data_IF_304461659608
#
_entry.id   IF_304461659608
#
_cell.length_a   1.000
_cell.length_b   1.000
_cell.length_c   1.000
_cell.angle_alpha   90.00
_cell.angle_beta   90.00
_cell.angle_gamma   90.00
#
_symmetry.space_group_name_H-M   'P 1'
#
loop_
_entity.id
_entity.type
_entity.pdbx_description
1 polymer ?
#
# COMPACT_ATOMS: atom_id res chain seq x y z
N UNK A 1 3.10 -10.79 10.80
CA UNK A 1 2.80 -9.77 10.56
C UNK A 1 2.89 -8.50 11.65
N UNK A 2 2.61 -7.12 11.70
CA UNK A 2 3.05 -6.16 12.78
C UNK A 2 2.80 -5.07 11.96
N UNK A 3 2.93 -4.04 12.53
CA UNK A 3 2.58 -2.81 12.30
C UNK A 3 4.00 -1.88 12.90
N UNK A 4 3.60 -0.39 12.15
CA UNK A 4 5.77 -0.03 12.56
C UNK A 4 5.29 0.54 14.27
N UNK A 5 4.56 0.57 14.70
CA UNK A 5 4.44 0.61 16.19
C UNK A 5 5.03 -0.29 16.74
N UNK A 6 4.73 -1.81 16.64
CA UNK A 6 5.25 -3.05 17.01
C UNK A 6 6.53 -3.51 16.71
N UNK A 7 6.26 -3.24 15.35
CA UNK A 7 7.93 -3.82 14.46
C UNK A 7 8.99 -2.93 14.40
N UNK A 8 9.09 -1.50 14.95
CA UNK A 8 10.26 -0.76 15.05
C UNK A 8 10.72 -1.10 16.41
N UNK A 9 10.10 -1.36 17.70
CA UNK A 9 10.69 -1.31 18.58
C UNK A 9 11.35 -2.89 18.88
N UNK A 10 10.95 -3.84 18.36
CA UNK A 10 10.98 -5.43 17.99
C UNK A 10 12.40 -5.31 17.36
N UNK A 11 12.46 -4.67 16.41
CA UNK A 11 13.67 -4.57 15.47
C UNK A 11 14.81 -4.06 16.41
N UNK A 12 14.32 -2.85 16.79
CA UNK A 12 15.46 -2.46 17.47
C UNK A 12 16.24 -3.44 19.09
N UNK A 13 15.21 -4.07 19.29
CA UNK A 13 15.20 -4.77 20.73
C UNK A 13 16.28 -6.05 20.02
N UNK A 14 15.73 -6.77 18.76
CA UNK A 14 16.69 -7.51 18.41
C UNK A 14 18.17 -7.27 17.72
N UNK A 15 18.35 -5.86 17.00
CA UNK A 15 19.88 -5.10 17.07
C UNK A 15 20.34 -5.56 18.45
N UNK A 16 19.93 -4.53 19.37
CA UNK A 16 20.51 -4.36 20.95
C UNK A 16 20.74 -6.00 21.57
N UNK A 17 20.19 -7.35 21.10
CA UNK A 17 20.48 -8.29 21.47
C UNK A 17 21.49 -8.91 20.70
N UNK A 18 22.12 -7.96 19.63
CA UNK A 18 23.12 -8.69 18.98
C UNK A 18 22.43 -9.94 17.78
N UNK A 19 20.92 -9.96 17.21
CA UNK A 19 20.54 -10.86 16.64
C UNK A 19 20.59 -9.73 14.99
N UNK A 20 21.19 -10.71 14.51
CA UNK A 20 21.77 -10.15 12.70
C UNK A 20 20.75 -10.56 11.69
N UNK A 21 19.72 -11.52 12.19
CA UNK A 21 18.46 -11.94 11.02
C UNK A 21 17.96 -10.62 10.63
N UNK A 22 17.70 -11.07 9.51
CA UNK A 22 16.44 -9.88 8.51
C UNK A 22 15.50 -9.84 9.07
N UNK A 23 14.89 -8.77 9.21
CA UNK A 23 12.62 -8.52 9.32
C UNK A 23 12.78 -8.53 8.53
N UNK A 24 11.66 -9.28 7.89
CA UNK A 24 10.41 -9.03 6.48
C UNK A 24 9.14 -8.79 7.11
N UNK A 25 8.54 -7.46 6.67
CA UNK A 25 7.42 -7.47 7.36
C UNK A 25 6.47 -6.84 6.02
N UNK A 26 5.21 -7.15 6.21
CA UNK A 26 4.09 -6.54 5.19
C UNK A 26 4.14 -4.89 5.33
N UNK A 27 3.15 -4.67 4.71
CA UNK A 27 2.80 -2.85 4.46
C UNK A 27 2.47 -2.24 5.69
N UNK A 28 1.71 -2.74 6.73
CA UNK A 28 2.24 -2.31 8.04
C UNK A 28 3.47 -1.96 8.59
N UNK A 29 4.34 -2.47 8.17
CA UNK A 29 5.70 -1.72 8.82
C UNK A 29 6.41 -1.22 7.13
N UNK A 30 5.93 -1.13 6.43
CA UNK A 30 6.47 -0.38 5.56
C UNK A 30 6.31 1.17 5.47
N UNK A 31 6.98 1.63 6.39
CA UNK A 31 5.80 3.52 7.03
C UNK A 31 7.88 4.08 6.98
N UNK A 32 7.15 5.29 7.02
CA UNK A 32 8.63 6.25 7.38
C UNK A 32 9.00 6.54 9.41
N UNK A 33 7.68 5.81 10.07
CA UNK A 33 7.54 5.69 11.07
C UNK A 33 8.15 4.56 12.13
N UNK A 34 8.54 3.27 11.17
CA UNK A 34 9.10 2.47 11.38
C UNK A 34 10.58 3.13 11.81
N UNK A 35 10.89 3.52 10.72
CA UNK A 35 12.15 4.00 10.74
C UNK A 35 12.60 5.12 11.80
N UNK A 36 11.55 6.09 12.36
CA UNK A 36 12.08 6.82 13.39
C UNK A 36 12.11 5.47 14.63
N UNK A 37 11.60 4.47 14.71
CA UNK A 37 10.98 3.42 16.16
C UNK A 37 12.34 2.92 15.94
N UNK A 38 12.82 2.21 14.94
CA UNK A 38 13.85 1.16 14.82
C UNK A 38 15.24 1.75 14.80
N UNK A 39 15.12 3.13 14.12
CA UNK A 39 16.47 3.67 14.67
C UNK A 39 17.60 3.16 13.51
N UNK A 40 19.01 3.29 13.61
CA UNK A 40 19.62 2.28 12.70
C UNK A 40 19.44 0.87 12.43
N UNK A 41 18.70 0.31 13.70
CA UNK A 41 18.38 -1.05 13.16
C UNK A 41 17.54 -1.18 11.91
N UNK A 42 16.98 -0.44 11.45
CA UNK A 42 16.17 0.04 10.08
C UNK A 42 16.54 -0.59 8.66
N UNK A 43 18.15 -0.98 8.50
CA UNK A 43 19.00 -1.08 8.07
C UNK A 43 18.37 -2.93 7.46
N UNK A 44 18.48 -3.67 8.63
CA UNK A 44 18.15 -4.93 8.97
C UNK A 44 16.41 -5.49 8.40
N UNK A 45 15.94 -4.02 7.85
CA UNK A 45 14.21 -4.67 7.69
C UNK A 45 14.02 -4.43 6.11
N UNK A 46 13.53 -5.41 5.32
CA UNK A 46 12.50 -5.20 4.44
C UNK A 46 11.02 -5.69 4.27
N UNK A 47 10.51 -4.79 3.81
CA UNK A 47 8.89 -4.98 3.10
C UNK A 47 8.39 -4.98 2.31
N UNK A 48 6.87 -5.34 1.82
CA UNK A 48 5.85 -5.62 0.86
C UNK A 48 4.92 -4.55 1.09
N UNK A 49 4.75 -3.62 -0.34
CA UNK A 49 3.38 -2.95 -0.23
C UNK A 49 2.67 -3.53 -1.41
N UNK A 50 1.30 -3.58 -1.07
CA UNK A 50 0.50 -3.79 -2.45
C UNK A 50 0.66 -2.45 -3.48
N UNK A 51 1.12 -3.03 -5.05
CA UNK A 51 0.90 -1.81 -6.08
C UNK A 51 2.13 -1.21 -6.32
N UNK A 52 2.10 -0.41 -7.05
CA UNK A 52 3.42 0.30 -7.03
C UNK A 52 3.64 1.39 -6.26
N UNK A 53 5.04 1.83 -6.11
CA UNK A 53 5.09 2.57 -5.20
C UNK A 53 4.44 4.18 -6.20
N UNK A 54 4.00 5.09 -5.12
CA UNK A 54 3.26 6.23 -5.08
C UNK A 54 3.88 7.28 -6.79
N UNK A 55 4.97 7.28 -6.98
CA UNK A 55 5.99 8.12 -7.39
C UNK A 55 6.22 7.58 -9.07
N UNK A 56 5.58 6.22 -9.05
CA UNK A 56 5.85 5.33 -10.43
C UNK A 56 4.55 5.35 -11.13
N UNK A 57 3.17 5.93 -10.31
CA UNK A 57 2.25 5.59 -10.64
C UNK A 57 1.74 6.85 -11.66
N UNK A 58 0.58 6.45 -12.96
CA UNK A 58 0.63 7.63 -13.87
C UNK A 58 0.61 9.20 -13.42
N UNK A 59 -0.40 8.79 -12.40
CA UNK A 59 -1.06 9.58 -11.80
C UNK A 59 -0.62 10.08 -10.18
N UNK A 60 0.52 9.48 -9.85
CA UNK A 60 0.85 9.15 -8.59
C UNK A 60 1.42 11.13 -7.79
N UNK A 61 2.00 11.37 -9.30
CA UNK A 61 2.46 13.36 -9.04
C UNK A 61 1.50 13.99 -8.69
N UNK A 62 0.22 14.08 -9.76
CA UNK A 62 -1.11 15.20 -9.16
C UNK A 62 -1.74 14.70 -7.97
N UNK A 63 -1.69 13.07 -7.87
CA UNK A 63 -2.74 12.75 -6.32
C UNK A 63 -1.67 13.60 -5.34
N UNK A 64 -0.42 13.11 -5.15
CA UNK A 64 0.16 13.54 -4.00
C UNK A 64 -0.06 15.60 -3.88
N UNK A 65 -0.14 16.03 -4.97
CA UNK A 65 -0.06 17.33 -5.07
C UNK A 65 -1.18 17.97 -4.62
N UNK A 66 -2.95 17.80 -5.23
CA UNK A 66 -3.71 17.80 -4.78
C UNK A 66 -4.12 17.11 -3.12
N UNK A 67 -3.47 15.96 -2.47
CA UNK A 67 -3.33 15.51 -1.28
C UNK A 67 -3.00 16.39 -0.51
N UNK A 68 -1.77 16.99 -0.90
CA UNK A 68 -1.36 17.85 -0.12
C UNK A 68 -2.27 19.17 -0.31
N UNK A 69 -2.45 19.63 -1.31
CA UNK A 69 -3.31 21.12 -0.91
C UNK A 69 -4.48 20.80 -0.26
N UNK A 70 -5.42 19.88 -0.08
CA UNK A 70 -6.48 19.24 0.06
C UNK A 70 -6.64 19.63 1.87
N UNK A 71 -5.55 18.65 2.24
CA UNK A 71 -5.77 17.97 4.00
C UNK A 71 -4.10 18.65 4.14
N UNK A 72 -3.43 19.16 3.12
CA UNK A 72 -2.12 20.00 4.06
C UNK A 72 -1.11 18.69 4.93
N UNK A 73 -0.97 17.46 4.46
CA UNK A 73 -0.48 16.07 4.93
C UNK A 73 -0.27 15.38 3.78
N UNK A 74 1.17 14.76 4.04
CA UNK A 74 1.71 13.76 2.89
C UNK A 74 0.99 12.52 3.30
N UNK A 75 0.40 12.12 1.62
CA UNK A 75 0.19 10.88 1.05
C UNK A 75 0.74 9.55 1.91
N UNK A 76 -0.25 8.82 2.72
CA UNK A 76 0.27 7.63 3.80
C UNK A 76 -0.10 6.19 2.56
N UNK A 77 0.62 5.61 2.65
CA UNK A 77 0.88 4.22 2.08
C UNK A 77 -0.97 3.36 1.51
N UNK A 78 -2.07 3.62 1.91
CA UNK A 78 -3.56 3.50 1.93
C UNK A 78 -4.00 4.34 1.01
N UNK A 79 -3.58 5.23 0.95
CA UNK A 79 -4.51 6.53 0.87
C UNK A 79 -4.89 6.24 -0.72
N UNK A 80 -3.94 5.70 -1.96
CA UNK A 80 -3.96 6.25 -3.15
C UNK A 80 -5.29 4.33 -3.02
N UNK A 81 -5.30 3.79 -2.47
CA UNK A 81 -6.13 2.39 -2.68
C UNK A 81 -7.23 2.41 -2.28
N UNK A 82 -7.23 3.57 -1.08
CA UNK A 82 -8.99 3.66 -0.24
C UNK A 82 -9.54 4.93 -1.06
N UNK A 83 -8.69 5.51 -1.94
CA UNK A 83 -9.42 6.45 -2.89
C UNK A 83 -9.97 5.46 -4.22
N UNK A 84 -9.14 4.49 -4.91
CA UNK A 84 -9.75 4.32 -5.78
C UNK A 84 -10.78 3.20 -5.34
N UNK A 85 -10.99 2.29 -4.20
CA UNK A 85 -12.04 1.83 -3.75
C UNK A 85 -13.24 2.12 -3.62
N UNK A 86 -13.21 3.98 -3.39
CA UNK A 86 -14.60 4.14 -3.37
C UNK A 86 -14.85 4.66 -4.29
N UNK A 87 -14.13 4.95 -5.56
CA UNK A 87 -14.34 5.08 -7.34
C UNK A 87 -14.78 3.37 -7.55
N UNK A 88 -14.62 1.90 -7.25
CA UNK A 88 -14.79 1.22 -7.50
C UNK A 88 -16.47 1.46 -6.89
N UNK A 89 -16.74 1.37 -5.82
CA UNK A 89 -17.42 1.10 -5.15
C UNK A 89 -19.03 2.13 -5.43
N UNK A 90 -18.85 3.41 -5.86
CA UNK A 90 -19.80 4.05 -6.77
C UNK A 90 -19.47 3.67 -8.19
N UNK A 91 -18.85 3.39 -8.74
CA UNK A 91 -19.22 2.85 -10.02
C UNK A 91 -20.38 1.23 -9.90
N UNK A 92 -19.66 0.41 -9.15
CA UNK A 92 -20.58 -0.60 -8.45
C UNK A 92 -22.42 -0.23 -7.94
N UNK A 93 -22.20 0.99 -7.29
CA UNK A 93 -23.41 1.21 -7.15
C UNK A 93 -24.64 1.60 -8.52
N UNK A 94 -23.61 2.68 -9.19
CA UNK A 94 -24.04 2.96 -10.65
C UNK A 94 -24.67 1.83 -11.60
N UNK A 95 -23.66 1.07 -11.53
CA UNK A 95 -24.04 -0.32 -12.74
C UNK A 95 -25.18 -1.21 -11.57
N UNK A 96 -25.86 -1.25 -10.47
CA UNK A 96 -26.54 -1.75 -9.88
C UNK A 96 -27.91 -1.05 -9.77
N UNK A 97 -27.23 0.60 -10.03
CA UNK A 97 -28.89 1.35 -10.10
C UNK A 97 -29.33 0.88 -8.08
N UNK A 98 -28.20 0.94 -7.53
CA UNK A 98 -28.51 0.75 -5.94
C UNK A 98 -27.75 0.83 -4.82
N UNK A 99 -28.07 0.99 -3.96
CA UNK A 99 -26.76 1.44 -3.02
C UNK A 99 -27.26 0.17 -2.32
N UNK A 100 -28.27 -0.92 -2.51
CA UNK A 100 -28.11 -2.18 -1.55
C UNK A 100 -26.80 -3.01 -1.50
N UNK A 101 -26.07 -3.46 -0.22
CA UNK A 101 -25.10 -3.96 -0.55
C UNK A 101 -25.03 -5.24 -1.41
N UNK A 102 -25.84 -5.88 -1.62
CA UNK A 102 -26.24 -7.41 -2.18
C UNK A 102 -26.15 -7.36 -3.54
N UNK A 103 -27.06 -6.14 -4.12
CA UNK A 103 -26.72 -5.38 -5.09
C UNK A 103 -25.65 -5.39 -5.57
N UNK A 104 -24.81 -4.10 -5.02
CA UNK A 104 -23.69 -4.12 -5.68
C UNK A 104 -22.95 -5.39 -5.57
N UNK A 105 -22.19 -5.91 -4.84
CA UNK A 105 -22.23 -7.25 -4.55
C UNK A 105 -22.19 -8.33 -5.92
N UNK A 106 -23.05 -8.28 -5.80
CA UNK A 106 -23.61 -8.89 -7.18
C UNK A 106 -23.41 -8.57 -8.66
N UNK A 107 -22.87 -7.18 -9.32
CA UNK A 107 -22.27 -6.35 -10.43
C UNK A 107 -20.62 -6.14 -10.31
N UNK A 108 -19.77 -6.17 -8.90
CA UNK A 108 -18.63 -6.08 -8.42
C UNK A 108 -17.65 -6.88 -9.12
N UNK A 109 -17.74 -8.09 -9.52
CA UNK A 109 -17.00 -8.80 -10.22
C UNK A 109 -16.85 -8.42 -11.39
N UNK A 110 -17.93 -7.23 -12.64
CA UNK A 110 -17.66 -6.93 -13.91
C UNK A 110 -17.10 -5.61 -14.06
N UNK A 111 -16.37 -5.31 -12.46
CA UNK A 111 -15.36 -3.93 -12.79
C UNK A 111 -14.31 -4.06 -13.58
N UNK A 112 -14.36 -3.25 -14.66
CA UNK A 112 -13.56 -2.97 -15.38
C UNK A 112 -13.07 -1.02 -15.25
N UNK A 113 -11.96 -0.37 -14.55
CA UNK A 113 -11.64 0.54 -14.26
C UNK A 113 -10.22 0.61 -14.10
N UNK A 114 -9.71 2.10 -15.11
CA UNK A 114 -8.51 2.53 -14.60
C UNK A 114 -8.41 3.28 -13.64
N UNK A 115 -7.94 2.92 -12.29
CA UNK A 115 -7.70 3.89 -11.12
C UNK A 115 -6.45 4.00 -11.20
N UNK A 116 -5.97 4.88 -10.01
CA UNK A 116 -4.96 5.55 -9.95
C UNK A 116 -3.51 4.01 -9.59
N UNK A 117 -4.29 3.43 -9.01
CA UNK A 117 -3.12 2.18 -8.78
C UNK A 117 -2.80 1.34 -9.91
N UNK A 118 -3.61 1.47 -11.06
CA UNK A 118 -3.49 1.03 -12.42
C UNK A 118 -5.06 0.28 -12.77
N UNK A 119 -5.05 -1.19 -13.41
CA UNK A 119 -6.18 -1.60 -13.84
C UNK A 119 -6.73 -2.32 -13.06
N UNK A 120 -8.32 -1.83 -12.33
CA UNK A 120 -8.86 -2.54 -11.77
C UNK A 120 -10.03 -3.40 -12.27
N UNK A 121 -9.91 -4.76 -11.49
CA UNK A 121 -10.74 -5.80 -12.73
C UNK A 121 -10.44 -7.15 -11.71
N UNK A 122 -11.54 -7.82 -11.34
CA UNK A 122 -11.27 -9.23 -10.68
C UNK A 122 -11.92 -10.03 -11.05
N UNK A 123 -10.73 -11.22 -10.38
CA UNK A 123 -11.11 -12.64 -11.20
C UNK A 123 -12.58 -13.21 -10.07
N UNK A 124 -12.86 -14.71 -10.45
CA UNK A 124 -13.88 -15.61 -10.14
C UNK A 124 -13.53 -15.57 -8.68
N UNK A 125 -12.49 -14.94 -7.80
CA UNK A 125 -12.47 -15.23 -6.27
C UNK A 125 -12.37 -13.84 -5.92
N UNK A 126 -12.50 -12.89 -6.65
CA UNK A 126 -12.61 -11.45 -6.37
C UNK A 126 -11.13 -10.74 -5.84
N UNK A 127 -9.96 -11.46 -6.68
CA UNK A 127 -8.46 -11.27 -6.23
C UNK A 127 -8.50 -10.17 -7.53
N UNK A 128 -7.61 -9.04 -7.63
CA UNK A 128 -7.11 -8.31 -8.81
C UNK A 128 -6.56 -9.00 -9.59
N UNK A 129 -6.68 -9.57 -11.02
CA UNK A 129 -6.38 -9.88 -11.91
C UNK A 129 -4.88 -9.12 -12.59
N UNK A 130 -4.41 -8.47 -12.33
CA UNK A 130 -3.15 -7.81 -12.26
C UNK A 130 -2.80 -6.99 -11.46
N UNK A 131 -1.67 -8.67 -10.47
CA UNK A 131 -1.22 -8.15 -9.21
C UNK A 131 0.13 -7.18 -9.21
N UNK A 132 0.89 -6.49 -8.48
CA UNK A 132 1.68 -5.79 -8.21
C UNK A 132 1.87 -5.54 -6.90
N UNK A 133 3.53 -6.42 -6.52
CA UNK A 133 3.92 -6.18 -5.04
C UNK A 133 5.50 -5.44 -4.93
N UNK A 134 5.79 -4.32 -4.49
CA UNK A 134 6.53 -3.51 -4.62
C UNK A 134 7.45 -3.70 -3.16
N UNK A 135 8.93 -4.02 -3.03
CA UNK A 135 9.53 -4.23 -2.00
C UNK A 135 10.74 -3.56 -1.72
N UNK A 136 10.79 -3.08 -0.31
CA UNK A 136 11.21 -1.88 0.04
C UNK A 136 12.39 -2.32 1.33
N UNK A 137 13.38 -1.66 0.78
CA UNK A 137 14.45 -1.72 1.85
C UNK A 137 14.52 -0.43 2.85
N UNK A 138 15.46 -0.08 3.61
CA UNK A 138 15.54 1.12 4.26
C UNK A 138 17.45 1.88 4.37
N UNK A 139 17.28 3.00 3.72
CA UNK A 139 18.64 3.51 3.28
C UNK A 139 18.74 4.50 3.87
N UNK A 140 19.56 4.93 4.65
CA UNK A 140 19.78 5.85 5.42
C UNK A 140 18.75 6.62 6.21
N UNK A 141 17.65 5.43 6.73
CA UNK A 141 16.33 5.84 7.72
C UNK A 141 15.26 5.99 6.38
N UNK A 142 15.34 6.07 4.83
CA UNK A 142 14.56 6.46 4.21
C UNK A 142 14.29 4.96 3.60
N UNK A 143 13.08 4.87 3.43
CA UNK A 143 11.88 3.88 2.68
C UNK A 143 12.75 3.85 1.17
N UNK A 144 13.16 2.62 0.66
CA UNK A 144 14.04 2.99 -0.77
C UNK A 144 13.16 1.39 -1.77
N UNK A 145 12.66 1.95 -2.93
CA UNK A 145 12.33 0.61 -3.70
C UNK A 145 13.63 -0.35 -4.07
N UNK A 146 13.20 -1.64 -3.52
CA UNK A 146 14.10 -2.86 -3.73
C UNK A 146 13.59 -3.31 -5.05
N UNK A 147 12.52 -3.95 -5.13
CA UNK A 147 11.83 -4.22 -6.55
C UNK A 147 10.42 -4.58 -6.55
N UNK A 148 9.99 -4.23 -7.51
CA UNK A 148 8.79 -4.62 -8.26
C UNK A 148 8.44 -5.75 -8.82
N UNK A 149 7.74 -6.73 -8.27
CA UNK A 149 7.37 -8.35 -8.89
C UNK A 149 5.97 -7.86 -9.06
N UNK A 150 5.65 -7.90 -10.54
CA UNK A 150 4.19 -8.47 -10.93
C UNK A 150 3.76 -10.16 -11.12
N UNK A 151 2.16 -9.89 -10.97
CA UNK A 151 1.66 -11.01 -10.83
C UNK A 151 0.73 -11.03 -12.02
#
# INVERSE_FOLDING_TARGET
>A
GGMDATGGPLTKQAAELGIKAKVVGGDGMCTEKLAELAGEAVVNVTCSEAGMALSKMAQGADFQKRYKERFNSDVQIYAPFTYDAVYVLVDSMKRANSTDPAKILAVMPDTKMQGLVGNIAFDNKGDMKEGVITLYDFKDKKKTVLEVIKM
#
